data_IF_927868835919
#
_entry.id   IF_927868835919
#
_cell.length_a   1.000
_cell.length_b   1.000
_cell.length_c   1.000
_cell.angle_alpha   90.00
_cell.angle_beta   90.00
_cell.angle_gamma   90.00
#
_symmetry.space_group_name_H-M   'P 1'
#
loop_
_entity.id
_entity.type
_entity.pdbx_description
1 polymer ?
#
# COMPACT_ATOMS: atom_id res chain seq x y z
N UNK A 1 -33.52 -4.04 83.78
CA UNK A 1 -34.40 -4.78 81.99
C UNK A 1 -34.14 -3.36 81.54
N UNK A 2 -33.16 -3.41 80.46
CA UNK A 2 -32.42 -2.68 79.10
C UNK A 2 -32.79 -3.51 78.16
N UNK A 3 -33.54 -3.28 76.68
CA UNK A 3 -33.41 -3.68 75.97
C UNK A 3 -32.61 -3.00 75.13
N UNK A 4 -31.74 -3.33 74.35
CA UNK A 4 -30.78 -3.18 73.47
C UNK A 4 -31.51 -3.27 71.76
N UNK A 5 -31.41 -2.17 71.70
CA UNK A 5 -31.80 -2.39 70.16
C UNK A 5 -30.66 -1.82 68.64
N UNK A 6 -30.70 -3.19 68.63
CA UNK A 6 -29.48 -3.52 67.69
C UNK A 6 -30.02 -2.45 65.70
N UNK A 7 -29.50 -1.36 65.49
CA UNK A 7 -30.21 -0.65 64.07
C UNK A 7 -29.00 -1.53 62.99
N UNK A 8 -29.94 -2.70 62.03
CA UNK A 8 -29.22 -2.85 60.94
C UNK A 8 -29.19 -1.42 59.68
N UNK A 9 -27.89 -0.92 59.32
CA UNK A 9 -27.74 -0.64 58.47
C UNK A 9 -27.63 -1.42 57.10
N UNK A 10 -28.45 -1.39 56.11
CA UNK A 10 -28.75 -1.91 54.69
C UNK A 10 -28.16 -1.20 53.53
N UNK A 11 -26.86 -1.19 53.71
CA UNK A 11 -25.72 -0.53 52.25
C UNK A 11 -26.01 -0.76 51.45
N UNK A 12 -26.84 0.10 50.20
CA UNK A 12 -27.53 -0.08 49.26
C UNK A 12 -26.14 -0.29 48.36
N UNK A 13 -25.76 -0.83 47.38
CA UNK A 13 -24.81 -0.68 46.65
C UNK A 13 -24.48 -0.36 45.52
N UNK A 14 -24.54 0.86 45.28
CA UNK A 14 -24.72 1.10 43.48
C UNK A 14 -23.80 0.61 42.35
N UNK A 15 -23.98 -0.48 41.70
CA UNK A 15 -23.07 -0.94 40.52
C UNK A 15 -23.44 -0.21 39.69
N UNK A 16 -22.20 0.76 39.41
CA UNK A 16 -21.84 1.88 38.58
C UNK A 16 -21.75 0.69 36.82
N UNK A 17 -22.51 -0.06 36.45
CA UNK A 17 -22.32 -0.34 34.77
C UNK A 17 -21.84 0.50 34.13
N UNK A 18 -20.68 0.80 33.54
CA UNK A 18 -19.82 1.56 32.92
C UNK A 18 -19.96 0.72 31.41
N UNK A 19 -20.62 1.32 30.39
CA UNK A 19 -20.79 0.97 29.14
C UNK A 19 -19.24 0.57 28.26
N UNK A 20 -19.43 -1.04 28.24
CA UNK A 20 -18.19 -0.96 27.53
C UNK A 20 -18.38 -0.84 26.37
N UNK A 21 -17.54 0.06 25.65
CA UNK A 21 -17.47 0.59 24.45
C UNK A 21 -16.73 -0.54 23.54
N UNK A 22 -17.28 -1.19 22.79
CA UNK A 22 -16.59 -2.00 21.76
C UNK A 22 -15.44 -0.92 21.16
N UNK A 23 -14.47 -1.01 21.48
CA UNK A 23 -12.96 -0.46 20.35
C UNK A 23 -13.38 -1.61 19.27
N UNK A 24 -13.91 -1.82 18.24
CA UNK A 24 -14.31 -2.41 17.17
C UNK A 24 -12.77 -1.66 16.33
N UNK A 25 -11.58 -2.61 16.99
CA UNK A 25 -10.39 -1.95 16.56
C UNK A 25 -10.29 -2.80 15.10
N UNK A 26 -10.26 -1.50 14.26
CA UNK A 26 -9.54 -2.07 12.94
C UNK A 26 -7.94 -2.33 13.10
N UNK A 27 -7.75 -3.90 13.38
CA UNK A 27 -6.51 -3.98 13.22
C UNK A 27 -5.79 -3.33 12.10
N UNK A 28 -5.11 -2.98 12.21
CA UNK A 28 -4.06 -2.70 11.32
C UNK A 28 -3.48 -3.73 11.30
N UNK A 29 -3.29 -4.61 10.24
CA UNK A 29 -2.13 -5.56 10.58
C UNK A 29 -0.69 -4.89 9.65
N UNK A 30 -0.26 -5.04 10.95
CA UNK A 30 0.93 -4.40 11.20
C UNK A 30 1.90 -5.33 9.70
N UNK A 31 2.63 -4.68 9.16
CA UNK A 31 3.90 -4.99 7.86
C UNK A 31 4.78 -5.76 9.55
N UNK A 32 5.10 -6.55 8.92
CA UNK A 32 6.55 -7.29 9.36
C UNK A 32 7.57 -6.00 9.36
N UNK A 33 8.05 -5.39 10.40
CA UNK A 33 8.93 -4.37 10.58
C UNK A 33 10.10 -4.57 9.43
N UNK A 34 10.76 -6.09 8.85
CA UNK A 34 12.06 -5.85 8.70
C UNK A 34 11.62 -7.09 7.46
N UNK A 35 12.63 -7.52 6.85
CA UNK A 35 12.91 -8.68 6.09
C UNK A 35 13.20 -9.96 6.72
N UNK A 36 12.66 -10.96 6.38
CA UNK A 36 12.89 -11.95 7.08
C UNK A 36 14.52 -12.82 6.90
N UNK A 37 15.38 -13.49 7.46
CA UNK A 37 16.34 -14.16 7.48
C UNK A 37 16.44 -14.60 5.83
N UNK A 38 14.90 -15.86 5.68
CA UNK A 38 15.03 -16.48 4.28
C UNK A 38 15.11 -15.27 3.25
N UNK A 39 14.04 -14.17 3.05
CA UNK A 39 14.27 -13.05 2.19
C UNK A 39 15.29 -12.77 1.90
N UNK A 40 16.22 -12.13 3.25
CA UNK A 40 17.55 -11.66 2.67
C UNK A 40 18.60 -12.81 2.23
N UNK A 41 18.39 -14.15 2.89
CA UNK A 41 19.20 -15.23 1.77
C UNK A 41 19.07 -15.20 0.27
N UNK A 42 17.67 -15.21 0.09
CA UNK A 42 16.70 -15.00 -1.17
C UNK A 42 17.52 -14.35 -2.20
N UNK A 43 17.52 -12.88 -1.15
CA UNK A 43 18.02 -11.63 -2.15
C UNK A 43 19.46 -12.07 -2.97
N UNK A 44 20.37 -12.89 -1.99
CA UNK A 44 21.66 -13.07 -2.01
C UNK A 44 21.71 -14.18 -3.26
N UNK A 45 20.58 -15.28 -3.12
CA UNK A 45 20.70 -16.43 -3.95
C UNK A 45 20.30 -15.77 -5.73
N UNK A 46 19.57 -15.10 -5.59
CA UNK A 46 19.17 -14.38 -7.15
C UNK A 46 19.94 -13.35 -7.22
N UNK A 47 20.36 -12.51 -6.54
CA UNK A 47 21.83 -12.13 -7.17
C UNK A 47 23.10 -12.96 -7.55
N UNK A 48 23.20 -13.96 -6.48
CA UNK A 48 24.53 -14.97 -7.86
C UNK A 48 24.10 -15.53 -8.54
N UNK A 49 22.47 -15.94 -8.64
CA UNK A 49 22.19 -16.41 -10.13
C UNK A 49 22.34 -15.55 -11.45
N UNK A 50 22.05 -14.49 -10.77
CA UNK A 50 21.60 -13.58 -12.21
C UNK A 50 22.97 -12.46 -12.75
N UNK A 51 24.04 -12.93 -11.37
CA UNK A 51 25.86 -12.73 -11.95
C UNK A 51 26.34 -13.77 -12.71
N UNK A 52 25.69 -14.73 -12.87
CA UNK A 52 26.56 -15.86 -13.27
C UNK A 52 26.13 -16.15 -14.69
N UNK A 53 27.14 -16.24 -15.61
CA UNK A 53 26.89 -16.24 -16.98
C UNK A 53 26.11 -17.36 -17.38
N UNK A 54 26.14 -18.55 -16.51
CA UNK A 54 25.76 -19.69 -16.57
C UNK A 54 24.51 -20.03 -16.53
N UNK A 55 23.69 -19.15 -15.59
CA UNK A 55 22.48 -18.72 -15.47
C UNK A 55 21.56 -17.98 -16.58
N UNK A 56 22.20 -16.52 -16.18
CA UNK A 56 21.46 -15.77 -16.39
C UNK A 56 21.76 -15.90 -18.15
N UNK A 57 20.32 -15.31 -18.75
CA UNK A 57 20.78 -14.86 -20.15
C UNK A 57 21.45 -13.61 -21.09
N UNK A 58 21.46 -12.88 -19.88
CA UNK A 58 21.99 -11.54 -19.91
C UNK A 58 22.27 -11.08 -18.80
N UNK A 59 23.73 -11.83 -18.35
CA UNK A 59 23.87 -11.45 -16.92
C UNK A 59 24.47 -9.84 -17.01
N UNK A 60 24.14 -8.77 -15.80
CA UNK A 60 24.70 -7.48 -15.84
C UNK A 60 24.77 -7.35 -14.52
N UNK A 61 25.75 -6.47 -14.33
CA UNK A 61 26.48 -5.84 -13.13
C UNK A 61 25.69 -5.06 -12.52
N UNK A 62 25.25 -5.90 -11.16
CA UNK A 62 24.15 -4.69 -10.11
C UNK A 62 25.27 -3.68 -9.77
N UNK A 63 25.40 -2.61 -10.04
CA UNK A 63 25.95 -1.48 -9.53
C UNK A 63 24.94 0.04 -9.30
N UNK A 64 25.70 0.90 -9.19
CA UNK A 64 24.69 2.03 -8.85
C UNK A 64 23.13 2.28 -10.16
N UNK A 65 24.13 1.93 -11.40
CA UNK A 65 23.07 2.66 -12.36
C UNK A 65 22.09 1.08 -12.38
N UNK A 66 22.28 0.25 -12.48
CA UNK A 66 20.96 -0.60 -12.43
C UNK A 66 20.30 -0.69 -10.79
N UNK A 67 21.12 -0.26 -10.30
CA UNK A 67 19.92 0.92 -8.46
C UNK A 67 19.33 1.43 -9.07
N UNK A 68 19.46 2.54 -9.72
CA UNK A 68 18.46 3.76 -10.01
C UNK A 68 17.27 3.00 -11.16
N UNK A 69 17.59 1.86 -11.89
CA UNK A 69 16.84 1.19 -12.24
C UNK A 69 15.59 0.64 -11.50
N UNK A 70 16.33 -0.13 -10.63
CA UNK A 70 16.02 -1.12 -9.54
C UNK A 70 14.48 -0.02 -8.41
N UNK A 71 15.27 1.05 -8.52
CA UNK A 71 14.32 2.20 -7.54
C UNK A 71 13.06 2.64 -8.19
N UNK A 72 13.20 3.08 -9.88
CA UNK A 72 12.42 3.37 -10.84
C UNK A 72 10.89 2.09 -10.63
N UNK A 73 11.88 1.10 -11.15
CA UNK A 73 10.51 0.13 -11.16
C UNK A 73 10.04 -0.28 -10.29
N UNK A 74 10.47 -0.32 -8.71
CA UNK A 74 9.88 -0.76 -7.83
C UNK A 74 8.60 0.56 -7.88
N UNK A 75 9.27 1.56 -7.78
CA UNK A 75 8.18 2.82 -7.66
C UNK A 75 6.82 2.89 -8.47
N UNK A 76 7.55 2.30 -9.81
CA UNK A 76 6.63 2.07 -10.86
C UNK A 76 5.15 1.03 -10.23
N UNK A 77 5.61 -0.01 -9.75
CA UNK A 77 5.17 -1.25 -9.94
C UNK A 77 4.28 -0.96 -8.42
N UNK A 78 4.76 0.00 -7.20
CA UNK A 78 4.06 0.26 -6.44
C UNK A 78 2.73 1.68 -6.69
N UNK A 79 2.89 2.35 -8.00
CA UNK A 79 1.94 3.83 -8.02
C UNK A 79 2.35 3.85 -9.66
N UNK A 80 1.96 2.38 -10.64
CA UNK A 80 1.94 3.15 -11.94
C UNK A 80 1.33 4.36 -12.12
N UNK A 81 0.06 4.70 -11.46
CA UNK A 81 -0.61 6.03 -12.54
C UNK A 81 0.23 7.29 -11.45
N UNK A 82 1.22 7.12 -10.25
CA UNK A 82 1.49 8.53 -9.63
C UNK A 82 0.54 9.03 -9.38
N UNK A 83 -0.41 8.17 -8.19
CA UNK A 83 -1.52 8.85 -7.51
C UNK A 83 -1.54 8.92 -6.42
N UNK A 84 -0.91 8.16 -5.59
CA UNK A 84 -0.29 8.56 -4.23
C UNK A 84 0.62 8.81 -3.66
N UNK A 85 2.12 8.47 -3.84
CA UNK A 85 3.18 8.88 -3.96
C UNK A 85 3.29 10.30 -4.38
N UNK A 86 3.51 11.36 -3.56
CA UNK A 86 3.87 12.98 -3.58
C UNK A 86 5.38 12.93 -4.50
N UNK A 87 5.64 13.89 -5.24
CA UNK A 87 7.08 13.94 -5.45
C UNK A 87 8.12 14.09 -4.64
N UNK A 88 7.92 14.98 -3.38
CA UNK A 88 8.57 14.58 -2.00
C UNK A 88 8.93 13.41 -1.53
N UNK A 89 8.26 12.68 -1.26
CA UNK A 89 8.01 11.19 -1.41
C UNK A 89 8.87 10.55 -1.87
N UNK A 90 9.25 10.78 -3.08
CA UNK A 90 9.85 10.34 -4.42
C UNK A 90 11.20 10.27 -4.37
N UNK A 91 11.57 12.03 -3.79
CA UNK A 91 12.79 12.63 -3.83
C UNK A 91 13.52 12.55 -2.57
N UNK A 92 12.64 11.98 -1.49
CA UNK A 92 13.07 11.51 -0.30
C UNK A 92 13.83 9.95 -0.63
N UNK A 93 13.17 9.21 -1.45
CA UNK A 93 14.06 7.51 -1.97
C UNK A 93 14.96 8.13 -2.59
N UNK A 94 15.23 8.89 -3.39
CA UNK A 94 16.80 9.07 -3.87
C UNK A 94 17.99 8.55 -2.94
N UNK A 95 18.14 8.54 -1.56
CA UNK A 95 18.90 8.06 -0.53
C UNK A 95 19.11 6.47 -1.13
N UNK A 96 18.28 6.01 -1.62
CA UNK A 96 18.19 4.73 -1.80
C UNK A 96 18.91 4.21 -3.41
N UNK A 97 18.71 5.68 -4.25
CA UNK A 97 19.21 5.06 -5.39
C UNK A 97 19.95 4.65 -6.20
N UNK A 98 21.47 4.92 -4.79
CA UNK A 98 22.78 4.05 -5.05
C UNK A 98 23.04 3.05 -4.38
N UNK A 99 22.02 2.35 -3.63
CA UNK A 99 22.26 1.82 -2.63
C UNK A 99 21.60 0.37 -2.72
N UNK A 100 20.47 0.04 -3.33
CA UNK A 100 19.70 -0.76 -3.64
C UNK A 100 20.90 -2.17 -4.10
N UNK A 101 21.39 -1.80 -4.84
CA UNK A 101 22.26 -2.88 -5.64
C UNK A 101 23.22 -3.64 -4.45
N UNK A 102 23.51 -3.16 -3.15
CA UNK A 102 24.64 -3.16 -1.89
C UNK A 102 23.66 -3.90 -1.09
N UNK A 103 22.50 -3.75 -1.02
CA UNK A 103 21.12 -3.95 0.04
C UNK A 103 20.97 -5.86 -0.72
N UNK A 104 20.72 -5.61 -1.74
CA UNK A 104 20.25 -6.68 -2.63
C UNK A 104 21.67 -8.21 -2.43
N UNK A 105 23.29 -7.22 -2.89
CA UNK A 105 23.97 -8.31 -2.44
C UNK A 105 24.73 -8.70 -1.27
N UNK A 106 23.72 -8.12 0.01
CA UNK A 106 23.89 -8.35 1.45
C UNK A 106 22.85 -9.14 2.14
N UNK A 107 22.01 -8.81 1.37
CA UNK A 107 20.55 -9.37 1.91
C UNK A 107 20.13 -8.30 2.55
N UNK A 108 20.06 -7.17 2.88
CA UNK A 108 19.81 -5.92 3.84
C UNK A 108 18.93 -5.22 3.04
N UNK A 109 17.54 -5.54 2.41
CA UNK A 109 16.46 -5.12 1.52
C UNK A 109 15.93 -4.32 2.07
N UNK A 110 15.43 -4.22 3.72
CA UNK A 110 15.25 -2.88 4.71
C UNK A 110 14.44 -1.91 3.62
N UNK A 111 15.40 -1.23 2.56
CA UNK A 111 14.94 -0.27 2.18
C UNK A 111 13.43 -0.37 1.66
N UNK A 112 13.64 -1.81 0.84
CA UNK A 112 12.25 -2.46 0.25
C UNK A 112 10.64 -1.89 1.30
N UNK A 113 10.97 -2.00 2.45
CA UNK A 113 10.10 -2.19 3.47
C UNK A 113 9.97 -0.26 3.69
N UNK A 114 11.12 0.22 3.96
CA UNK A 114 10.53 1.59 4.01
C UNK A 114 10.23 1.93 3.20
N UNK A 115 10.29 2.17 1.61
CA UNK A 115 9.68 2.77 0.37
C UNK A 115 7.96 2.06 0.65
N UNK A 116 7.77 0.71 0.80
CA UNK A 116 6.48 0.31 0.80
C UNK A 116 5.91 0.96 2.36
N UNK A 117 6.11 1.21 3.41
CA UNK A 117 5.62 1.56 4.22
C UNK A 117 4.94 2.96 3.83
N UNK A 118 5.76 3.93 3.55
CA UNK A 118 5.51 5.18 2.82
C UNK A 118 4.15 5.19 2.08
N UNK A 119 4.45 4.14 0.89
CA UNK A 119 3.16 4.10 0.12
C UNK A 119 2.42 3.76 1.09
N UNK A 120 1.90 2.72 1.54
CA UNK A 120 0.48 2.63 2.37
C UNK A 120 0.01 3.51 3.00
N UNK A 121 1.21 3.86 3.95
CA UNK A 121 0.77 5.60 4.56
C UNK A 121 -0.37 6.23 3.16
N UNK A 122 0.56 6.69 2.12
CA UNK A 122 -0.16 7.32 1.10
C UNK A 122 -1.44 6.99 0.52
N UNK A 123 -1.49 5.63 0.36
CA UNK A 123 -2.70 4.78 -0.10
C UNK A 123 -3.64 5.30 0.85
N UNK A 124 -3.87 5.06 2.50
CA UNK A 124 -4.61 5.73 3.43
C UNK A 124 -4.96 6.87 3.42
N UNK A 125 -4.10 7.75 3.29
CA UNK A 125 -4.30 8.94 3.17
C UNK A 125 -5.40 9.95 2.01
N UNK A 126 -5.20 9.43 0.68
CA UNK A 126 -5.72 9.46 -0.26
C UNK A 126 -7.13 8.79 -0.53
N UNK A 127 -7.29 7.41 0.37
CA UNK A 127 -8.19 6.80 0.18
C UNK A 127 -9.16 7.57 1.33
N UNK A 128 -8.82 8.20 2.50
CA UNK A 128 -9.52 8.50 3.32
C UNK A 128 -10.16 10.11 3.14
N UNK A 129 -8.99 10.71 1.98
CA UNK A 129 -9.36 12.36 1.42
C UNK A 129 -10.73 11.53 0.36
N UNK A 130 -10.40 10.68 -0.43
CA UNK A 130 -11.55 10.66 -1.55
C UNK A 130 -12.88 10.05 -0.94
N UNK A 131 -12.77 9.39 -0.16
CA UNK A 131 -14.19 8.74 0.82
C UNK A 131 -14.86 10.45 1.45
N UNK A 132 -14.05 11.27 1.95
CA UNK A 132 -14.52 12.42 2.31
C UNK A 132 -15.40 12.98 1.15
N UNK A 133 -14.60 13.16 0.18
CA UNK A 133 -15.30 13.67 -0.79
C UNK A 133 -16.82 13.42 -1.04
N UNK A 134 -16.73 12.41 -1.42
CA UNK A 134 -18.22 11.14 -1.51
C UNK A 134 -19.58 11.84 -0.30
N UNK A 135 -19.02 12.87 0.57
CA UNK A 135 -19.81 13.25 1.32
C UNK A 135 -20.66 14.64 1.11
N UNK A 136 -19.71 15.30 -0.10
CA UNK A 136 -20.35 16.48 -0.62
C UNK A 136 -21.30 15.91 -1.68
N UNK A 137 -21.01 17.44 -2.63
CA UNK A 137 -21.77 17.15 -3.87
C UNK A 137 -20.89 17.69 -4.70
N UNK A 138 -21.40 17.26 -5.83
CA UNK A 138 -19.95 17.32 -6.86
C UNK A 138 -20.92 18.38 -8.12
N UNK A 139 -20.11 20.16 -8.52
CA UNK A 139 -20.87 20.68 -9.43
C UNK A 139 -20.04 20.05 -10.76
N UNK A 140 -21.26 19.48 -11.54
CA UNK A 140 -20.93 19.56 -12.95
C UNK A 140 -21.36 20.17 -14.09
N UNK A 141 -21.61 21.30 -13.65
CA UNK A 141 -21.20 23.17 -14.22
C UNK A 141 -20.40 23.19 -15.20
N UNK A 142 -19.04 23.08 -14.59
CA UNK A 142 -17.68 23.21 -15.14
C UNK A 142 -16.74 22.48 -15.54
N UNK A 143 -16.44 22.76 -16.74
CA UNK A 143 -15.04 21.96 -17.58
C UNK A 143 -14.10 21.46 -16.83
N UNK A 144 -14.21 20.71 -15.96
CA UNK A 144 -13.05 19.86 -15.59
C UNK A 144 -12.87 18.41 -16.18
N UNK A 145 -11.50 17.97 -16.59
CA UNK A 145 -10.96 17.20 -17.20
C UNK A 145 -9.84 16.35 -16.43
N UNK A 146 -10.36 14.94 -16.89
CA UNK A 146 -9.36 13.78 -15.98
C UNK A 146 -8.58 13.01 -17.04
N UNK A 147 -7.53 12.92 -16.77
CA UNK A 147 -6.55 12.01 -17.50
C UNK A 147 -6.48 10.48 -17.06
N UNK A 148 -6.85 9.73 -17.62
CA UNK A 148 -6.94 8.32 -17.58
C UNK A 148 -5.52 7.55 -17.53
N UNK A 149 -4.88 7.93 -18.37
CA UNK A 149 -3.58 7.31 -19.16
C UNK A 149 -2.39 8.32 -18.17
N UNK A 150 -1.54 8.37 -16.91
CA UNK A 150 -1.15 8.81 -16.55
C UNK A 150 0.42 8.13 -16.44
N UNK A 151 0.66 6.97 -16.68
CA UNK A 151 2.27 6.56 -17.04
C UNK A 151 3.58 7.43 -17.21
N UNK A 152 3.34 8.38 -18.05
CA UNK A 152 4.25 9.31 -18.33
C UNK A 152 4.41 11.08 -17.75
N UNK A 153 2.69 11.10 -16.85
CA UNK A 153 2.99 12.17 -15.98
C UNK A 153 4.21 12.54 -14.48
N UNK A 154 4.62 13.52 -14.36
CA UNK A 154 5.30 13.78 -13.58
C UNK A 154 4.38 13.64 -12.28
N UNK A 155 5.53 13.12 -11.19
CA UNK A 155 4.82 13.02 -9.36
C UNK A 155 4.43 14.69 -9.11
N UNK A 156 3.34 13.92 -8.78
CA UNK A 156 2.56 15.72 -8.00
C UNK A 156 3.46 16.12 -6.71
N UNK A 157 2.88 16.82 -6.41
CA UNK A 157 3.02 17.03 -5.08
C UNK A 157 1.44 17.15 -4.37
N UNK A 158 1.40 17.43 -2.32
CA UNK A 158 0.21 16.98 -2.22
C UNK A 158 -0.83 17.80 -2.77
N UNK A 159 -0.64 19.18 -3.06
CA UNK A 159 -1.87 20.13 -3.12
C UNK A 159 -2.41 19.11 -4.98
N UNK A 160 -1.41 18.71 -5.82
CA UNK A 160 -1.73 18.19 -6.82
C UNK A 160 -2.69 17.24 -7.14
N UNK A 161 -1.79 16.22 -6.10
CA UNK A 161 -2.80 14.90 -5.13
C UNK A 161 -3.67 15.54 -5.16
N UNK A 162 -4.35 16.00 -4.18
CA UNK A 162 -5.83 16.47 -3.81
C UNK A 162 -6.76 16.95 -5.01
N UNK A 163 -6.05 17.70 -5.73
CA UNK A 163 -6.79 18.06 -6.98
C UNK A 163 -7.13 16.87 -8.28
N UNK A 164 -6.48 16.14 -8.32
CA UNK A 164 -6.17 15.09 -9.06
C UNK A 164 -7.39 13.87 -8.22
N UNK A 165 -7.27 13.53 -6.94
CA UNK A 165 -8.39 12.74 -6.20
C UNK A 165 -9.77 13.51 -6.20
N UNK A 166 -9.51 14.58 -6.15
CA UNK A 166 -11.22 15.35 -6.51
C UNK A 166 -11.80 14.99 -7.66
N UNK A 167 -10.85 14.99 -8.69
CA UNK A 167 -11.48 14.94 -10.17
C UNK A 167 -11.72 13.37 -10.33
N UNK A 168 -10.60 12.70 -9.60
CA UNK A 168 -10.98 11.34 -9.59
C UNK A 168 -12.41 10.84 -9.10
N UNK A 169 -12.86 11.11 -7.83
CA UNK A 169 -14.10 10.95 -7.10
C UNK A 169 -15.55 11.44 -8.18
N UNK A 170 -15.07 12.33 -8.84
CA UNK A 170 -16.32 12.99 -9.44
C UNK A 170 -16.44 12.83 -10.67
N UNK A 171 -15.10 12.42 -11.65
CA UNK A 171 -15.08 10.97 -12.46
C UNK A 171 -15.79 10.11 -12.39
N UNK A 172 -15.73 9.12 -11.30
CA UNK A 172 -16.30 8.31 -10.71
C UNK A 172 -17.60 8.07 -10.88
N UNK A 173 -18.04 9.48 -9.79
CA UNK A 173 -19.46 9.48 -9.82
C UNK A 173 -20.17 10.07 -10.82
N UNK A 174 -19.65 10.56 -11.37
CA UNK A 174 -20.33 11.31 -12.70
C UNK A 174 -20.54 9.78 -14.07
N UNK A 175 -19.69 8.46 -13.98
CA UNK A 175 -19.85 7.89 -14.97
C UNK A 175 -21.06 6.78 -14.12
N UNK A 176 -21.24 6.93 -12.50
CA UNK A 176 -22.52 6.17 -12.33
C UNK A 176 -23.99 6.86 -12.54
N UNK A 177 -23.73 8.03 -12.34
CA UNK A 177 -24.78 9.06 -12.70
C UNK A 177 -25.45 8.68 -13.90
N UNK A 178 -24.51 8.95 -15.38
CA UNK A 178 -25.21 8.56 -16.56
C UNK A 178 -25.18 7.14 -17.03
N UNK A 179 -25.61 6.23 -16.37
CA UNK A 179 -25.56 4.45 -15.71
C UNK A 179 -26.73 5.13 -14.98
N UNK A 180 -27.99 5.68 -14.81
CA UNK A 180 -28.81 6.12 -14.37
C UNK A 180 -28.70 5.78 -12.84
N UNK A 181 -27.63 5.51 -12.08
CA UNK A 181 -27.84 5.29 -10.19
C UNK A 181 -28.13 6.79 -9.46
N UNK A 182 -29.15 6.32 -8.93
CA UNK A 182 -29.57 7.14 -7.33
C UNK A 182 -28.28 7.42 -6.92
N UNK A 183 -28.13 8.86 -6.17
CA UNK A 183 -27.13 9.58 -5.54
C UNK A 183 -26.69 8.41 -4.37
N UNK A 184 -27.55 7.88 -3.94
CA UNK A 184 -27.77 7.16 -2.76
C UNK A 184 -26.49 5.74 -2.96
N UNK A 185 -27.04 5.20 -3.79
CA UNK A 185 -26.16 3.99 -4.72
C UNK A 185 -25.01 4.24 -4.83
N UNK A 186 -24.57 5.61 -5.84
CA UNK A 186 -23.18 5.64 -6.05
C UNK A 186 -22.64 5.98 -4.88
N UNK A 187 -22.69 6.73 -3.81
CA UNK A 187 -22.24 6.69 -2.82
C UNK A 187 -21.84 5.54 -1.92
N UNK A 188 -22.75 4.73 -1.77
CA UNK A 188 -22.64 3.15 -1.00
C UNK A 188 -21.27 2.58 -1.79
N UNK A 189 -21.57 2.74 -3.75
CA UNK A 189 -20.86 1.69 -4.01
C UNK A 189 -19.22 2.29 -4.22
N UNK A 190 -19.04 3.02 -4.46
CA UNK A 190 -18.11 4.07 -4.58
C UNK A 190 -16.53 4.06 -3.21
N UNK A 191 -17.82 4.11 -1.97
CA UNK A 191 -17.28 4.27 -0.19
C UNK A 191 -16.55 2.60 -0.24
N UNK A 192 -17.64 1.35 -1.00
CA UNK A 192 -17.24 0.30 -0.73
C UNK A 192 -15.87 0.16 -1.61
N UNK A 193 -15.87 0.72 -2.68
CA UNK A 193 -14.52 0.12 -3.81
C UNK A 193 -13.53 0.99 -3.31
N UNK A 194 -13.57 2.21 -2.73
CA UNK A 194 -12.54 2.97 -1.72
C UNK A 194 -12.66 1.55 -0.85
N UNK A 195 -13.09 1.47 -0.27
CA UNK A 195 -12.30 0.98 1.25
C UNK A 195 -11.83 -0.79 1.18
N UNK A 196 -12.53 -1.50 0.14
CA UNK A 196 -11.84 -2.52 -0.24
C UNK A 196 -10.51 -2.13 -1.36
N UNK A 197 -10.04 -0.85 -1.77
CA UNK A 197 -8.71 -0.83 -2.40
C UNK A 197 -7.94 -0.86 -1.28
N UNK A 198 -8.23 -0.18 -0.27
CA UNK A 198 -7.35 0.04 1.13
C UNK A 198 -7.38 -1.05 1.61
N UNK A 199 -8.49 -1.87 2.25
CA UNK A 199 -8.37 -3.72 2.43
C UNK A 199 -7.07 -3.95 1.72
N UNK A 200 -7.44 -4.05 0.71
CA UNK A 200 -6.54 -4.87 -0.60
C UNK A 200 -5.16 -4.58 0.23
N UNK A 201 -4.66 -3.12 -0.06
CA UNK A 201 -2.84 -3.02 0.11
C UNK A 201 -2.63 -2.97 1.78
N UNK A 202 -3.43 -2.80 2.39
CA UNK A 202 -3.17 -3.20 3.82
C UNK A 202 -3.14 -4.89 4.54
N UNK A 203 -3.49 -5.69 3.00
CA UNK A 203 -3.64 -7.33 3.16
C UNK A 203 -2.34 -7.75 2.86
N UNK A 204 -1.52 -6.71 2.28
CA UNK A 204 -0.41 -7.23 1.86
C UNK A 204 0.80 -7.62 2.87
N UNK A 205 1.01 -8.71 2.64
CA UNK A 205 2.62 -8.95 3.80
C UNK A 205 3.59 -9.54 2.93
N UNK A 206 4.85 -9.55 3.89
CA UNK A 206 6.24 -9.06 3.52
C UNK A 206 7.01 -10.24 2.17
N UNK A 207 6.29 -11.02 2.19
CA UNK A 207 6.51 -12.03 1.06
C UNK A 207 5.98 -11.21 -0.48
N UNK A 208 4.64 -10.92 -0.54
CA UNK A 208 4.19 -9.57 -1.63
C UNK A 208 5.17 -8.87 -1.25
N UNK A 209 5.73 -7.44 -0.79
CA UNK A 209 6.55 -6.58 -0.22
C UNK A 209 8.03 -7.22 -1.08
N UNK A 210 8.49 -8.19 -0.50
CA UNK A 210 9.91 -8.81 -0.92
C UNK A 210 9.20 -9.09 -2.79
N UNK A 211 8.74 -10.18 -2.87
CA UNK A 211 8.22 -10.33 -4.73
C UNK A 211 8.03 -9.05 -5.23
N UNK A 212 7.68 -7.90 -5.00
CA UNK A 212 7.27 -6.97 -5.55
C UNK A 212 8.75 -6.41 -5.69
N UNK A 213 9.67 -5.99 -4.81
CA UNK A 213 11.18 -5.64 -4.94
C UNK A 213 11.83 -6.35 -5.84
N UNK A 214 12.34 -7.97 -5.73
CA UNK A 214 12.79 -8.52 -6.14
C UNK A 214 12.10 -8.78 -8.10
N UNK A 215 10.92 -8.55 -7.96
CA UNK A 215 10.57 -8.43 -9.39
C UNK A 215 10.94 -6.96 -10.01
N UNK A 216 11.23 -6.12 -9.27
CA UNK A 216 11.92 -4.80 -9.78
C UNK A 216 12.95 -4.79 -9.94
N UNK A 217 13.77 -6.07 -9.18
CA UNK A 217 15.44 -6.22 -9.94
C UNK A 217 15.52 -6.98 -10.79
N UNK A 218 14.98 -8.58 -11.23
CA UNK A 218 14.93 -9.20 -12.25
C UNK A 218 14.12 -8.37 -13.02
N UNK A 219 13.39 -7.93 -13.05
CA UNK A 219 12.63 -7.37 -14.63
C UNK A 219 13.55 -6.09 -15.22
N UNK A 220 14.46 -5.20 -13.76
CA UNK A 220 15.08 -4.56 -14.76
C UNK A 220 16.86 -5.91 -15.22
N UNK A 221 16.59 -6.60 -15.53
CA UNK A 221 18.09 -7.28 -15.84
C UNK A 221 17.60 -7.91 -17.03
N UNK A 222 15.98 -8.56 -16.53
CA UNK A 222 15.48 -9.14 -18.22
C UNK A 222 13.98 -9.16 -17.86
N UNK A 223 12.75 -8.23 -18.65
CA UNK A 223 11.63 -8.47 -18.56
C UNK A 223 11.06 -9.94 -18.61
N UNK A 224 11.83 -10.96 -18.48
CA UNK A 224 10.78 -11.79 -18.79
C UNK A 224 11.05 -13.14 -17.54
N UNK A 225 12.35 -12.09 -16.69
CA UNK A 225 12.29 -13.17 -15.77
C UNK A 225 11.43 -12.54 -14.39
N UNK A 226 11.05 -13.35 -13.65
CA UNK A 226 10.62 -12.83 -12.54
C UNK A 226 10.79 -13.92 -10.99
N UNK A 227 10.69 -13.19 -10.11
CA UNK A 227 10.76 -14.23 -8.98
C UNK A 227 9.58 -13.88 -8.27
N UNK A 228 8.70 -15.46 -8.12
CA UNK A 228 7.47 -15.55 -7.14
C UNK A 228 8.14 -16.36 -5.83
N UNK A 229 7.48 -15.88 -4.85
CA UNK A 229 7.28 -16.32 -3.41
C UNK A 229 6.57 -17.82 -3.33
N UNK A 230 6.80 -18.44 -2.98
CA UNK A 230 6.77 -19.82 -2.57
C UNK A 230 5.32 -19.96 -3.04
N UNK A 231 4.41 -19.49 -2.28
CA UNK A 231 2.72 -19.43 -2.89
C UNK A 231 2.51 -19.33 -3.83
N UNK A 232 3.16 -18.34 -4.42
CA UNK A 232 3.17 -17.81 -5.97
C UNK A 232 3.25 -18.71 -6.55
N UNK A 233 4.75 -19.87 -6.56
CA UNK A 233 4.96 -20.82 -7.53
C UNK A 233 4.09 -22.00 -6.94
N UNK A 234 3.45 -22.06 -5.60
CA UNK A 234 2.48 -23.02 -5.52
C UNK A 234 1.43 -23.27 -6.77
N UNK A 235 0.91 -21.98 -6.46
CA UNK A 235 -0.63 -21.64 -7.51
C UNK A 235 -0.18 -21.95 -8.71
N UNK A 236 0.76 -21.14 -9.33
CA UNK A 236 1.45 -21.47 -10.92
C UNK A 236 1.61 -22.87 -11.01
N UNK A 237 2.09 -23.51 -10.39
CA UNK A 237 1.92 -25.23 -10.37
C UNK A 237 0.81 -25.77 -10.22
N UNK A 238 -0.25 -25.39 -9.52
CA UNK A 238 -1.49 -26.18 -9.78
C UNK A 238 -2.31 -25.43 -11.08
N UNK A 239 -1.71 -24.24 -11.57
CA UNK A 239 -2.37 -24.06 -12.87
C UNK A 239 -1.93 -24.69 -14.16
N UNK A 240 -1.24 -25.44 -14.23
CA UNK A 240 -0.26 -25.90 -15.43
C UNK A 240 -0.45 -27.67 -15.36
#
# INVERSE_FOLDING_TARGET
>A
MKRNRTLLTLSLGLALAAPLALLAGSGDIALPAAPTKDQSTTARMVFGLLSDSRYAYRPRALDDALSREILTEYLKTLDPGKVFLTAQDVAGFDTYATTLDDAIKTGQVDPAWAIFDVYRRRVNERITFARKQLKGDFDFSKDERYAYDRKDAPWADAAGLDTLWRQSVKNDWLRLKLAGKPADDIRKTLDKRYANLLTSVQQLKGDEVFQSFMNAYTGSIDPHTDYMNPRSAENFNMQM
#
